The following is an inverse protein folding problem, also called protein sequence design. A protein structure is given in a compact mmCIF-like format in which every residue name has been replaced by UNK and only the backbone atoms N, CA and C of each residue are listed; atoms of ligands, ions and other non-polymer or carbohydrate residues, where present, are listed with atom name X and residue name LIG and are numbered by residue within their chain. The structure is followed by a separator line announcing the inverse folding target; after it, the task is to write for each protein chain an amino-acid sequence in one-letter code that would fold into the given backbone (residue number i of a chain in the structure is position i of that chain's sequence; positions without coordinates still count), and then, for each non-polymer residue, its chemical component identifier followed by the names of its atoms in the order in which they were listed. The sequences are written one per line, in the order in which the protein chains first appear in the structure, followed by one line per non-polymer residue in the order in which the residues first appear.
data_IF_155533154661
#
_entry.id   IF_155533154661
#
_cell.length_a   1.000
_cell.length_b   1.000
_cell.length_c   1.000
_cell.angle_alpha   90.00
_cell.angle_beta   90.00
_cell.angle_gamma   90.00
#
_symmetry.space_group_name_H-M   'P 1'
#
loop_
_entity.id
_entity.type
_entity.pdbx_description
1 polymer ?
#
# COMPACT_ATOMS: atom_id res chain seq x y z
N UNK A 1 11.97 -11.52 28.53
CA UNK A 1 10.63 -11.72 27.85
C UNK A 1 10.37 -11.32 26.20
N UNK A 2 10.16 -13.44 26.13
CA UNK A 2 9.72 -13.64 24.58
C UNK A 2 8.41 -13.46 24.50
N UNK A 3 8.21 -12.09 23.15
CA UNK A 3 6.72 -12.06 23.31
C UNK A 3 6.12 -13.20 22.35
N UNK A 4 5.13 -13.43 22.20
CA UNK A 4 4.45 -14.38 22.12
C UNK A 4 4.27 -15.19 20.25
N UNK A 5 4.66 -14.08 19.89
CA UNK A 5 4.05 -13.81 18.26
C UNK A 5 2.83 -13.13 18.06
N UNK A 6 2.25 -12.82 16.98
CA UNK A 6 0.96 -11.94 16.34
C UNK A 6 -0.04 -13.26 16.34
N UNK A 7 -1.33 -13.13 16.82
CA UNK A 7 -2.26 -14.16 16.80
C UNK A 7 -2.24 -14.43 14.75
N UNK A 8 -1.96 -15.42 14.33
CA UNK A 8 -2.65 -15.96 12.81
C UNK A 8 -3.95 -14.67 12.41
N UNK A 9 -4.77 -14.63 12.89
CA UNK A 9 -5.82 -14.11 12.80
C UNK A 9 -5.69 -12.50 12.47
N UNK A 10 -4.58 -11.57 13.12
CA UNK A 10 -3.94 -10.46 13.51
C UNK A 10 -3.29 -10.67 11.73
N UNK A 11 -2.15 -11.88 11.62
CA UNK A 11 -0.95 -11.79 10.36
C UNK A 11 -2.53 -11.23 9.16
N UNK A 12 -3.42 -11.82 9.35
CA UNK A 12 -4.49 -11.74 8.01
C UNK A 12 -5.26 -10.60 7.95
N UNK A 13 -5.22 -9.91 9.07
CA UNK A 13 -5.79 -8.25 9.12
C UNK A 13 -4.65 -7.56 8.40
N UNK A 14 -3.00 -7.57 9.30
CA UNK A 14 -1.79 -6.88 8.66
C UNK A 14 -2.03 -7.01 7.42
N UNK A 15 -2.00 -8.23 7.07
CA UNK A 15 -1.69 -8.53 5.50
C UNK A 15 -2.66 -7.80 4.57
N UNK A 16 -3.99 -8.07 4.56
CA UNK A 16 -4.70 -6.90 4.29
C UNK A 16 -4.49 -5.74 4.04
N UNK A 17 -4.35 -5.19 5.23
CA UNK A 17 -4.19 -3.82 5.32
C UNK A 17 -3.04 -3.28 4.77
N UNK A 18 -1.81 -3.84 4.98
CA UNK A 18 -0.57 -3.34 3.79
C UNK A 18 -0.66 -3.44 2.32
N UNK A 19 -1.03 -4.63 1.86
CA UNK A 19 -1.48 -5.16 0.78
C UNK A 19 -2.57 -3.65 -0.02
N UNK A 20 -3.64 -3.46 0.93
CA UNK A 20 -4.35 -2.42 0.48
C UNK A 20 -3.52 -0.63 0.10
N UNK A 21 -2.41 -0.40 1.39
CA UNK A 21 -2.43 0.42 1.05
C UNK A 21 -1.63 0.54 0.43
N UNK A 22 -0.45 -0.62 -0.21
CA UNK A 22 0.59 -0.40 -1.45
C UNK A 22 -0.10 -0.54 -2.53
N UNK A 23 -1.38 -0.80 -3.00
CA UNK A 23 -1.65 -0.97 -4.06
C UNK A 23 -2.57 0.45 -4.21
N UNK A 24 -2.80 1.63 -3.66
CA UNK A 24 -3.62 2.89 -3.64
C UNK A 24 -2.08 3.03 -3.84
N UNK A 25 -1.29 3.19 -3.02
CA UNK A 25 0.09 4.14 -3.29
C UNK A 25 0.58 4.08 -5.03
N UNK A 26 0.71 2.71 -5.30
CA UNK A 26 1.00 2.20 -6.73
C UNK A 26 -0.16 3.31 -7.69
N UNK A 27 -1.03 3.17 -7.08
CA UNK A 27 -2.47 4.00 -8.05
C UNK A 27 -1.66 5.71 -8.20
N UNK A 28 -1.51 5.80 -6.52
CA UNK A 28 -0.66 7.27 -7.25
C UNK A 28 0.39 7.68 -7.73
N UNK A 29 0.99 6.92 -7.42
CA UNK A 29 2.33 7.04 -8.22
C UNK A 29 2.28 6.79 -9.65
N UNK A 30 1.46 6.02 -10.25
CA UNK A 30 1.04 6.13 -11.40
C UNK A 30 0.55 7.08 -12.33
N UNK A 31 -0.15 8.25 -11.35
CA UNK A 31 -1.16 9.42 -11.71
C UNK A 31 0.40 10.57 -11.72
N UNK A 32 0.81 9.96 -11.03
CA UNK A 32 1.67 11.14 -10.58
C UNK A 32 2.83 11.34 -11.91
N UNK A 33 3.23 9.63 -11.97
CA UNK A 33 4.18 9.45 -13.17
C UNK A 33 3.45 10.04 -14.96
N UNK A 34 2.03 10.05 -14.97
CA UNK A 34 1.47 10.38 -16.36
C UNK A 34 1.74 11.80 -15.98
N UNK A 35 1.51 12.77 -14.88
CA UNK A 35 1.22 14.19 -14.76
C UNK A 35 2.54 15.27 -14.60
N UNK A 36 3.65 14.30 -14.29
CA UNK A 36 4.95 15.08 -14.15
C UNK A 36 5.99 14.34 -14.81
N UNK A 37 7.06 15.20 -15.11
CA UNK A 37 8.46 14.31 -15.75
C UNK A 37 9.18 13.54 -15.27
N UNK A 38 9.10 12.66 -15.76
CA UNK A 38 10.27 11.41 -14.93
C UNK A 38 11.60 11.69 -14.47
N UNK A 39 12.28 13.02 -14.48
CA UNK A 39 13.77 13.46 -13.92
C UNK A 39 13.43 14.92 -13.38
N UNK A 40 14.28 14.96 -12.57
CA UNK A 40 14.64 16.57 -11.55
C UNK A 40 13.68 16.65 -10.23
N UNK A 41 13.11 17.70 -10.05
CA UNK A 41 12.86 17.85 -8.65
C UNK A 41 10.67 17.62 -8.65
N UNK A 42 10.38 17.50 -10.01
CA UNK A 42 9.29 17.34 -10.30
C UNK A 42 8.58 16.24 -9.85
N UNK A 43 9.85 15.29 -10.47
CA UNK A 43 10.06 13.49 -10.30
C UNK A 43 9.93 13.12 -8.64
N UNK A 44 10.59 13.98 -8.28
CA UNK A 44 10.90 13.24 -6.60
C UNK A 44 9.66 12.95 -6.21
N UNK A 45 8.24 13.69 -6.34
CA UNK A 45 7.15 13.14 -5.15
C UNK A 45 6.94 11.49 -5.83
N UNK A 46 7.31 10.83 -7.23
CA UNK A 46 6.91 9.51 -7.45
C UNK A 46 7.69 8.33 -7.19
N UNK A 47 8.92 8.99 -6.88
CA UNK A 47 10.18 8.39 -6.40
C UNK A 47 10.26 8.38 -4.65
N UNK A 48 9.49 9.09 -4.15
CA UNK A 48 9.10 8.63 -3.11
C UNK A 48 7.82 7.84 -2.71
N UNK A 49 7.01 7.90 -3.37
CA UNK A 49 6.08 6.81 -3.25
C UNK A 49 6.89 5.66 -3.65
N UNK A 50 8.05 5.45 -4.80
CA UNK A 50 8.39 4.15 -5.07
C UNK A 50 9.47 3.56 -4.15
N UNK A 51 9.86 4.31 -2.77
CA UNK A 51 10.23 4.01 -1.87
C UNK A 51 9.24 3.34 -0.63
N UNK A 52 8.24 4.04 -0.91
CA UNK A 52 7.20 3.67 0.28
C UNK A 52 6.90 1.97 0.09
N UNK A 53 6.36 2.12 -1.26
CA UNK A 53 5.79 0.73 -1.68
C UNK A 53 7.24 -0.29 -1.68
N UNK A 54 8.40 0.51 -2.09
CA UNK A 54 9.26 -0.80 -1.65
C UNK A 54 9.31 -1.31 0.19
N UNK A 55 9.36 -0.50 1.14
CA UNK A 55 9.11 -0.59 1.56
C UNK A 55 8.45 -1.39 2.48
N UNK A 56 7.13 -1.03 2.18
CA UNK A 56 5.63 -2.13 2.05
C UNK A 56 6.17 -3.46 2.07
N UNK A 57 6.47 -3.51 0.54
CA UNK A 57 6.79 -5.33 -0.07
C UNK A 57 8.00 -5.80 0.52
N UNK A 58 8.86 -4.79 1.13
CA UNK A 58 9.38 -5.35 2.22
C UNK A 58 9.03 -5.89 3.88
N UNK A 59 8.43 -4.95 3.98
CA UNK A 59 7.57 -5.40 5.68
C UNK A 59 6.58 -6.54 5.43
N UNK A 60 5.93 -6.71 4.57
CA UNK A 60 4.95 -8.14 3.71
C UNK A 60 5.88 -9.30 3.90
N UNK A 61 6.95 -9.23 2.98
CA UNK A 61 8.13 -10.28 2.74
C UNK A 61 8.35 -10.82 4.12
N UNK A 62 9.41 -10.11 5.09
CA UNK A 62 9.20 -10.14 6.44
C UNK A 62 8.45 -10.86 7.37
N UNK A 63 7.54 -10.13 7.53
CA UNK A 63 6.20 -10.90 7.83
C UNK A 63 5.82 -12.44 7.79
N UNK A 64 5.62 -12.35 6.20
CA UNK A 64 5.45 -13.90 6.08
C UNK A 64 6.36 -14.73 6.45
N UNK A 65 8.01 -14.31 6.31
CA UNK A 65 8.43 -15.32 7.23
C UNK A 65 7.95 -15.33 8.68
N UNK A 66 7.59 -14.41 9.09
CA UNK A 66 7.24 -14.77 10.68
C UNK A 66 5.99 -15.45 10.78
N UNK A 67 5.12 -15.40 10.13
CA UNK A 67 4.48 -16.58 10.08
C UNK A 67 4.51 -17.82 10.02
N UNK A 68 5.28 -17.74 8.98
CA UNK A 68 5.31 -19.17 8.71
C UNK A 68 6.53 -19.89 9.89
N UNK A 69 6.97 -19.08 10.66
CA UNK A 69 7.73 -19.63 11.92
C UNK A 69 6.78 -19.82 13.20
N UNK A 70 5.93 -19.04 13.24
CA UNK A 70 4.95 -18.85 14.42
C UNK A 70 3.81 -19.38 14.07
N UNK A 71 3.07 -19.62 12.69
CA UNK A 71 2.18 -20.57 12.92
C UNK A 71 2.31 -21.79 11.21
N UNK A 72 3.06 -22.51 11.68
CA UNK A 72 3.21 -23.44 10.18
C UNK A 72 2.44 -23.99 10.20
N UNK A 73 1.44 -24.52 10.10
CA UNK A 73 0.64 -25.32 9.86
C UNK A 73 -0.55 -24.66 9.36
N UNK A 74 -0.74 -23.07 9.84
CA UNK A 74 -1.61 -22.37 9.02
C UNK A 74 -1.13 -21.40 8.03
N UNK A 75 0.56 -20.94 8.22
CA UNK A 75 0.64 -20.20 7.19
C UNK A 75 0.71 -20.41 5.96
N UNK A 76 0.19 -19.43 5.04
CA UNK A 76 -0.07 -19.16 3.61
C UNK A 76 0.96 -17.95 2.74
N UNK A 77 1.45 -18.37 1.99
CA UNK A 77 1.84 -16.71 1.19
C UNK A 77 0.67 -15.57 1.27
N UNK A 78 -0.35 -16.36 0.86
CA UNK A 78 -1.68 -15.71 0.46
C UNK A 78 -2.51 -14.69 1.95
N UNK A 79 -1.45 -14.89 3.04
CA UNK A 79 -1.55 -14.13 4.12
C UNK A 79 -0.76 -12.84 3.91
N UNK A 80 -0.28 -12.81 3.56
CA UNK A 80 0.90 -11.57 3.18
C UNK A 80 0.85 -10.85 1.77
N UNK A 81 0.27 -12.13 1.23
CA UNK A 81 0.19 -11.49 -0.67
C UNK A 81 -1.22 -11.94 -0.92
N UNK A 82 -2.29 -11.61 -0.49
CA UNK A 82 -3.61 -11.93 -0.86
C UNK A 82 -4.13 -11.70 -2.33
N UNK A 83 -4.60 -11.74 -2.71
CA UNK A 83 -5.92 -11.55 -4.27
C UNK A 83 -6.34 -10.43 -3.60
N UNK A 84 -7.06 -9.83 -5.11
CA UNK A 84 -7.26 -8.28 -4.51
C UNK A 84 -8.69 -8.16 -4.40
N UNK A 85 -9.63 -9.28 -4.12
CA UNK A 85 -10.82 -9.22 -3.26
C UNK A 85 -10.70 -9.26 -2.18
N UNK A 86 -9.17 -9.28 -1.86
CA UNK A 86 -9.33 -9.43 -0.11
C UNK A 86 -8.67 -8.55 0.23
N UNK A 87 -7.79 -7.60 -0.45
CA UNK A 87 -7.33 -6.21 -0.43
C UNK A 87 -8.31 -5.45 0.76
N UNK A 88 -7.74 -4.54 1.75
CA UNK A 88 -8.27 -3.84 1.99
C UNK A 88 -8.64 -2.69 1.28
N UNK A 89 -9.30 -2.26 1.29
CA UNK A 89 -9.74 -0.84 0.15
C UNK A 89 -9.41 0.75 0.71
N UNK A 90 -8.70 1.37 0.25
CA UNK A 90 -8.70 2.96 0.92
C UNK A 90 -9.14 3.62 0.41
N UNK A 91 -10.38 4.35 0.93
CA UNK A 91 -11.40 5.16 1.10
C UNK A 91 -10.96 6.74 1.26
N UNK A 92 -11.20 7.52 0.02
CA UNK A 92 -10.44 8.78 -0.38
C UNK A 92 -11.65 9.42 -0.28
N UNK A 93 -12.07 10.51 0.93
CA UNK A 93 -13.15 10.82 0.88
C UNK A 93 -13.19 12.18 0.06
N UNK A 94 -14.33 12.73 0.06
CA UNK A 94 -14.54 14.33 -1.04
C UNK A 94 -14.15 15.63 -0.10
N UNK A 95 -13.06 15.97 -0.64
CA UNK A 95 -12.44 17.49 -0.55
C UNK A 95 -13.46 18.53 -1.13
N UNK A 96 -13.75 19.22 0.13
CA UNK A 96 -14.47 20.24 -0.83
C UNK A 96 -13.72 20.96 -1.47
N UNK A 97 -14.04 21.38 -2.85
CA UNK A 97 -13.43 22.31 -3.84
C UNK A 97 -12.95 21.20 -4.88
N UNK A 98 -13.11 20.03 -4.92
CA UNK A 98 -12.62 18.84 -5.63
C UNK A 98 -13.47 19.00 -6.68
N UNK A 99 -14.50 19.45 -7.02
CA UNK A 99 -15.30 19.41 -7.94
C UNK A 99 -14.57 19.70 -9.44
N UNK A 100 -14.99 18.86 -10.30
CA UNK A 100 -13.85 19.47 -11.92
C UNK A 100 -14.80 20.81 -12.59
N UNK A 101 -15.17 21.36 -12.24
CA UNK A 101 -15.85 22.37 -12.69
C UNK A 101 -15.87 23.87 -12.60
N UNK A 102 -15.08 23.98 -11.56
CA UNK A 102 -14.22 25.10 -10.99
C UNK A 102 -12.94 25.86 -11.14
N UNK A 103 -12.33 25.36 -12.43
CA UNK A 103 -11.08 25.91 -13.18
C UNK A 103 -11.99 26.54 -14.15
N UNK A 104 -12.33 27.47 -14.18
CA UNK A 104 -12.84 28.56 -15.09
C UNK A 104 -10.92 29.21 -15.47
N UNK A 105 -10.80 28.58 -16.62
CA UNK A 105 -9.85 29.37 -17.46
C UNK A 105 -10.07 30.93 -17.69
N UNK A 106 -9.39 31.74 -16.49
CA UNK A 106 -9.60 33.61 -16.80
C UNK A 106 -9.26 33.69 -18.29
N UNK A 107 -9.46 34.81 -19.20
CA UNK A 107 -9.53 35.30 -20.31
C UNK A 107 -7.52 35.93 -20.26
#
# INVERSE_FOLDING_TARGET
MTKRGLPHPEHLRIGQVLSGVQTQLMHEQTALMNAYPRRGPRAFPAEQLQVAIDALYAARRALENAVYDEHPALATTEDYFPYEEHRAEVVVPEKPGSSPGRARFGR
#
